data_IF_785825947370
#
_entry.id   IF_785825947370
#
_cell.length_a   1.000
_cell.length_b   1.000
_cell.length_c   1.000
_cell.angle_alpha   90.00
_cell.angle_beta   90.00
_cell.angle_gamma   90.00
#
_symmetry.space_group_name_H-M   'P 1'
#
loop_
_entity.id
_entity.type
_entity.pdbx_description
1 polymer ?
#
# COMPACT_ATOMS: atom_id res chain seq x y z
N UNK A 1 -8.72 6.77 -11.60
CA UNK A 1 -7.78 6.41 -12.65
C UNK A 1 -6.54 5.81 -11.72
N UNK A 2 -5.73 4.73 -11.77
CA UNK A 2 -4.60 4.10 -10.91
C UNK A 2 -4.12 3.63 -11.52
N UNK A 3 -2.93 3.14 -11.00
CA UNK A 3 -1.88 1.87 -11.87
C UNK A 3 -2.23 0.37 -11.05
N UNK A 4 -2.55 -0.34 -12.54
CA UNK A 4 -2.84 -1.62 -12.30
C UNK A 4 -2.51 -2.69 -11.48
N UNK A 5 -1.42 -2.17 -10.47
CA UNK A 5 -1.18 -3.22 -9.50
C UNK A 5 -1.45 -2.30 -7.97
N UNK A 6 -2.50 -1.50 -8.40
CA UNK A 6 -3.22 -0.66 -7.34
C UNK A 6 -4.07 -2.04 -6.07
N UNK A 7 -4.52 -0.78 -5.06
CA UNK A 7 -4.96 -1.79 -4.00
C UNK A 7 -6.96 -2.10 -4.34
N UNK A 8 -7.11 -3.29 -4.43
CA UNK A 8 -8.26 -3.80 -4.85
C UNK A 8 -9.52 -2.94 -4.66
N UNK A 9 -9.72 -2.24 -3.84
CA UNK A 9 -10.75 -1.37 -2.96
C UNK A 9 -10.80 -0.23 -3.70
N UNK A 10 -10.06 0.30 -4.77
CA UNK A 10 -10.49 1.19 -5.18
C UNK A 10 -11.57 1.28 -6.70
N UNK A 11 -10.93 -0.38 -7.03
CA UNK A 11 -11.98 -0.88 -8.04
C UNK A 11 -13.54 -0.80 -7.79
N UNK A 12 -13.22 -1.30 -6.55
CA UNK A 12 -14.38 -2.20 -5.76
C UNK A 12 -15.23 -0.64 -5.30
N UNK A 13 -14.67 0.71 -4.54
CA UNK A 13 -15.19 1.99 -4.86
C UNK A 13 -15.63 2.66 -6.10
N UNK A 14 -15.18 2.63 -6.68
CA UNK A 14 -15.66 3.29 -8.35
C UNK A 14 -16.89 1.95 -8.65
N UNK A 15 -16.59 0.90 -8.59
CA UNK A 15 -18.16 0.36 -8.77
C UNK A 15 -19.56 0.81 -8.09
N UNK A 16 -18.81 0.70 -7.00
CA UNK A 16 -20.01 0.91 -5.62
C UNK A 16 -20.70 2.40 -6.17
N UNK A 17 -19.78 3.41 -6.59
CA UNK A 17 -20.47 4.45 -6.65
C UNK A 17 -20.87 5.04 -8.34
N UNK A 18 -20.78 3.60 -9.06
CA UNK A 18 -21.10 4.00 -10.63
C UNK A 18 -20.40 4.40 -11.48
N UNK A 19 -19.03 4.54 -11.20
CA UNK A 19 -18.07 5.19 -12.07
C UNK A 19 -17.14 4.20 -12.74
N UNK A 20 -17.01 4.86 -13.48
CA UNK A 20 -15.77 4.20 -15.05
C UNK A 20 -14.65 3.83 -13.77
N UNK A 21 -13.86 2.95 -13.76
CA UNK A 21 -12.64 2.75 -13.04
C UNK A 21 -11.77 2.19 -14.55
N UNK A 22 -10.77 3.23 -14.10
CA UNK A 22 -9.69 3.10 -15.56
C UNK A 22 -8.42 2.05 -14.52
N UNK A 23 -7.70 1.81 -15.13
CA UNK A 23 -6.43 1.55 -14.78
C UNK A 23 -5.30 1.63 -15.93
N UNK A 24 -3.87 1.93 -15.18
CA UNK A 24 -2.55 1.46 -16.57
C UNK A 24 -1.46 1.14 -16.03
N UNK A 25 -0.37 0.66 -17.25
CA UNK A 25 0.12 -0.39 -16.70
C UNK A 25 0.94 0.48 -15.62
N UNK A 26 1.94 -0.85 -14.77
CA UNK A 26 2.51 -0.72 -13.91
C UNK A 26 3.25 -2.54 -13.76
N UNK A 27 4.40 -2.20 -12.91
CA UNK A 27 5.36 -2.90 -12.92
C UNK A 27 5.37 -3.62 -11.25
N UNK A 28 6.00 -4.68 -11.01
CA UNK A 28 5.97 -5.24 -9.55
C UNK A 28 7.30 -3.76 -8.56
N UNK A 29 8.30 -3.30 -9.13
CA UNK A 29 8.98 -2.43 -9.21
C UNK A 29 8.07 -0.67 -9.09
N UNK A 30 6.82 -0.37 -9.04
CA UNK A 30 6.86 0.66 -9.56
C UNK A 30 4.96 1.01 -10.48
N UNK A 31 5.04 2.23 -10.34
CA UNK A 31 3.82 2.24 -11.41
C UNK A 31 4.64 3.13 -12.87
N UNK A 32 4.15 2.64 -13.73
CA UNK A 32 3.99 3.31 -14.95
C UNK A 32 3.79 5.02 -15.03
N UNK A 33 4.51 5.93 -14.74
CA UNK A 33 3.66 7.20 -14.73
C UNK A 33 3.47 8.06 -15.92
N UNK A 34 4.18 7.45 -16.96
CA UNK A 34 3.96 7.82 -18.03
C UNK A 34 2.63 7.32 -18.74
N UNK A 35 2.65 6.30 -18.87
CA UNK A 35 0.96 5.47 -18.72
C UNK A 35 0.24 6.09 -17.82
N UNK A 36 0.49 6.51 -17.09
CA UNK A 36 -0.26 6.76 -15.96
C UNK A 36 -1.21 8.44 -16.41
N UNK A 37 0.06 9.40 -16.76
CA UNK A 37 -0.23 10.78 -17.37
C UNK A 37 -1.02 10.20 -18.47
N UNK A 38 -0.52 9.52 -19.85
CA UNK A 38 -1.69 9.24 -20.58
C UNK A 38 -3.21 8.86 -20.50
N UNK A 39 -3.37 8.07 -19.10
CA UNK A 39 -4.81 7.62 -18.65
C UNK A 39 -5.48 9.28 -18.12
N UNK A 40 -4.66 10.04 -18.17
CA UNK A 40 -5.37 11.05 -17.76
C UNK A 40 -6.39 11.87 -19.22
N UNK A 41 -7.69 12.09 -18.81
CA UNK A 41 -8.81 12.90 -19.46
C UNK A 41 -9.11 13.84 -19.06
N UNK A 42 -10.22 14.90 -19.37
CA UNK A 42 -11.08 15.57 -19.23
C UNK A 42 -11.91 15.21 -18.29
N UNK A 43 -12.18 14.16 -18.50
CA UNK A 43 -13.33 12.91 -17.94
C UNK A 43 -13.08 12.95 -16.11
N UNK A 44 -11.40 12.45 -16.14
CA UNK A 44 -10.65 12.12 -14.79
C UNK A 44 -11.22 13.15 -13.72
N UNK A 45 -12.16 12.34 -12.77
CA UNK A 45 -12.19 13.10 -11.63
C UNK A 45 -11.37 12.73 -10.55
N UNK A 46 -10.67 11.38 -10.31
CA UNK A 46 -10.01 10.89 -9.13
C UNK A 46 -8.79 10.39 -9.99
N UNK A 47 -7.56 10.56 -9.12
CA UNK A 47 -6.49 9.81 -9.99
C UNK A 47 -6.14 9.06 -8.12
N UNK A 48 -6.20 8.04 -8.16
CA UNK A 48 -5.67 7.40 -6.60
C UNK A 48 -4.57 6.41 -6.77
N UNK A 49 -3.32 6.85 -6.07
CA UNK A 49 -1.94 6.45 -5.96
C UNK A 49 -1.68 5.72 -4.65
N UNK A 50 -1.39 4.34 -4.24
CA UNK A 50 -0.70 4.14 -3.39
C UNK A 50 0.73 4.06 -2.55
N UNK A 51 1.22 4.84 -1.78
CA UNK A 51 2.82 5.06 -0.90
C UNK A 51 2.94 5.10 0.30
N UNK A 52 3.65 3.64 0.61
CA UNK A 52 3.95 2.02 -0.50
C UNK A 52 2.60 1.87 -0.58
N UNK A 53 3.06 1.05 -1.78
CA UNK A 53 2.14 0.83 -2.57
C UNK A 53 1.45 -0.69 -2.22
N UNK A 54 0.24 -1.05 -2.32
CA UNK A 54 -0.30 -2.47 -2.07
C UNK A 54 -0.50 -3.25 -3.33
N UNK A 55 0.13 -4.31 -4.01
CA UNK A 55 0.78 -5.26 -2.96
C UNK A 55 2.18 -5.01 -3.50
N UNK A 56 3.17 -3.93 -4.10
CA UNK A 56 3.88 -4.22 -4.58
C UNK A 56 4.86 -3.68 -3.41
N UNK A 57 4.50 -2.62 -2.50
CA UNK A 57 5.37 -2.54 -1.69
C UNK A 57 6.43 -0.76 -2.02
N UNK A 58 5.77 -0.92 -4.03
CA UNK A 58 6.78 0.52 -4.05
C UNK A 58 6.15 1.81 -3.81
N UNK A 59 7.02 2.73 -4.05
CA UNK A 59 7.01 4.26 -3.53
C UNK A 59 6.55 4.78 -4.78
N UNK A 60 6.39 6.36 -4.44
CA UNK A 60 6.37 7.67 -5.27
C UNK A 60 7.22 8.19 -5.22
N UNK A 61 7.82 9.31 -5.91
CA UNK A 61 8.91 10.21 -5.26
C UNK A 61 7.49 11.73 -5.82
N UNK A 62 8.19 12.62 -4.92
CA UNK A 62 7.56 14.17 -5.00
C UNK A 62 7.50 14.42 -6.59
N UNK A 63 8.60 14.64 -7.17
CA UNK A 63 8.58 14.79 -8.56
C UNK A 63 7.81 14.29 -9.56
N UNK A 64 7.33 12.98 -9.10
CA UNK A 64 6.30 12.06 -9.98
C UNK A 64 4.80 12.60 -9.54
N UNK A 65 5.09 12.91 -8.19
CA UNK A 65 3.34 12.95 -7.95
C UNK A 65 3.27 14.35 -8.85
N UNK A 66 4.27 15.35 -8.44
CA UNK A 66 3.92 17.09 -9.18
C UNK A 66 3.59 16.45 -10.81
N UNK A 67 4.49 15.89 -11.44
CA UNK A 67 3.80 15.40 -13.16
C UNK A 67 2.51 15.09 -13.33
N UNK A 68 1.92 14.27 -12.18
CA UNK A 68 1.12 13.70 -12.46
C UNK A 68 -0.04 14.88 -11.81
N UNK A 69 0.20 16.02 -11.29
CA UNK A 69 -0.83 16.82 -10.55
C UNK A 69 -0.65 17.88 -11.73
N UNK A 70 0.49 18.02 -12.17
CA UNK A 70 0.38 18.92 -14.06
C UNK A 70 -0.18 18.54 -15.23
N UNK A 71 -0.29 17.15 -15.25
CA UNK A 71 -1.28 16.48 -15.97
C UNK A 71 -3.05 16.51 -15.98
N UNK A 72 -3.11 16.48 -13.94
CA UNK A 72 -4.24 16.40 -14.20
C UNK A 72 -5.45 17.71 -13.81
N UNK A 73 -6.87 17.33 -14.61
CA UNK A 73 -7.34 18.69 -14.87
C UNK A 73 -7.49 19.19 -13.55
N UNK A 74 -8.06 20.37 -13.73
CA UNK A 74 -8.16 21.46 -12.47
C UNK A 74 -9.28 21.13 -11.26
N UNK A 75 -10.24 20.26 -11.70
CA UNK A 75 -11.41 20.00 -11.05
C UNK A 75 -11.43 17.96 -10.66
N UNK A 76 -10.07 17.57 -11.01
CA UNK A 76 -9.42 16.04 -10.66
C UNK A 76 -8.60 16.46 -9.29
N UNK A 77 -8.98 15.22 -8.80
CA UNK A 77 -7.99 15.41 -6.89
C UNK A 77 -7.60 13.82 -7.19
N UNK A 78 -5.95 14.21 -6.60
CA UNK A 78 -4.81 13.07 -6.28
C UNK A 78 -5.30 12.35 -5.41
N UNK A 79 -6.12 11.35 -4.90
CA UNK A 79 -5.91 11.15 -3.88
C UNK A 79 -4.43 9.92 -3.71
N UNK A 80 -3.43 10.39 -2.68
CA UNK A 80 -2.48 9.51 -2.10
C UNK A 80 -3.02 8.80 -0.83
N UNK A 81 -3.18 7.45 -0.96
CA UNK A 81 -3.25 6.54 0.26
C UNK A 81 -1.79 6.20 0.60
N UNK A 82 -1.55 6.92 1.96
CA UNK A 82 -0.30 6.72 2.49
C UNK A 82 -0.57 5.53 3.83
N UNK A 83 -1.54 4.30 3.62
CA UNK A 83 -1.52 3.67 4.66
C UNK A 83 -0.29 2.65 5.38
N UNK A 84 0.77 2.75 4.59
CA UNK A 84 2.00 2.38 4.97
C UNK A 84 3.12 3.19 4.65
N UNK A 85 2.71 4.43 5.29
CA UNK A 85 3.82 5.48 5.10
C UNK A 85 5.06 5.47 6.55
N UNK A 86 4.07 5.06 7.54
CA UNK A 86 4.98 4.78 8.97
C UNK A 86 6.18 3.92 9.04
N UNK A 87 6.02 2.36 8.05
CA UNK A 87 6.86 1.66 7.69
C UNK A 87 8.03 2.54 7.24
N UNK A 88 7.77 3.41 5.12
CA UNK A 88 8.53 3.96 4.96
C UNK A 88 9.73 4.95 5.67
N UNK A 89 9.15 5.71 6.70
CA UNK A 89 9.91 6.31 7.94
C UNK A 89 11.28 5.14 8.80
N UNK A 90 11.28 4.13 8.13
CA UNK A 90 12.69 3.38 8.66
C UNK A 90 13.46 3.30 7.73
N UNK A 91 13.16 3.56 6.02
CA UNK A 91 14.00 3.71 5.22
C UNK A 91 14.34 5.18 4.68
N UNK A 92 15.27 5.90 5.46
CA UNK A 92 15.37 7.58 5.37
C UNK A 92 16.42 7.52 4.15
N UNK A 93 17.39 6.48 3.83
CA UNK A 93 17.55 6.30 2.52
C UNK A 93 17.05 6.30 1.22
N UNK A 94 15.61 5.73 1.22
CA UNK A 94 14.53 5.98 -0.06
C UNK A 94 14.41 6.91 -0.08
N UNK A 95 14.16 8.10 -1.08
CA UNK A 95 13.62 8.86 -1.57
C UNK A 95 11.78 8.64 -1.72
N UNK A 96 10.82 8.98 -1.46
CA UNK A 96 9.39 8.53 -1.06
C UNK A 96 8.92 10.07 -1.10
N UNK A 97 7.44 10.26 -1.65
CA UNK A 97 6.51 11.27 -1.00
C UNK A 97 6.30 11.39 0.27
N UNK A 98 6.25 12.72 0.94
CA UNK A 98 5.07 13.05 1.93
C UNK A 98 4.15 13.43 1.35
N UNK A 99 2.68 12.51 1.31
CA UNK A 99 1.59 13.34 0.67
C UNK A 99 0.73 14.79 1.33
N UNK A 100 1.39 15.27 2.92
CA UNK A 100 1.16 16.64 3.86
C UNK A 100 1.87 17.22 2.98
N UNK A 101 3.15 17.14 2.68
CA UNK A 101 3.73 17.72 2.16
C UNK A 101 3.60 18.43 0.61
N UNK A 102 2.69 17.47 -0.31
CA UNK A 102 2.65 17.67 -1.57
C UNK A 102 0.92 18.25 -1.16
N UNK A 103 0.66 18.00 -0.56
CA UNK A 103 -1.06 18.56 -0.06
C UNK A 103 -0.88 20.21 0.51
N UNK A 104 0.22 20.69 0.93
CA UNK A 104 0.62 22.09 1.05
C UNK A 104 1.24 22.99 -0.07
N UNK A 105 1.29 22.29 -1.37
CA UNK A 105 1.90 22.91 -2.58
C UNK A 105 0.68 22.43 -3.46
N UNK A 106 -0.35 21.64 -3.28
CA UNK A 106 -1.10 21.77 -4.14
C UNK A 106 -2.61 21.20 -3.68
N UNK A 107 -4.05 22.19 -3.47
CA UNK A 107 -4.99 21.92 -2.93
C UNK A 107 -5.99 20.75 -3.09
N UNK A 108 -5.60 20.12 -4.51
CA UNK A 108 -6.12 19.02 -4.87
C UNK A 108 -5.88 18.07 -4.77
N UNK A 109 -4.81 17.82 -3.74
CA UNK A 109 -4.15 16.63 -2.93
C UNK A 109 -5.35 16.07 -1.76
N UNK A 110 -5.56 14.83 -1.80
CA UNK A 110 -6.42 14.11 -0.64
C UNK A 110 -5.10 13.02 -0.14
N UNK A 111 -4.69 13.31 1.06
CA UNK A 111 -3.90 12.27 1.58
C UNK A 111 -4.81 11.03 2.82
N UNK A 112 -5.13 9.79 2.49
CA UNK A 112 -5.32 8.21 3.25
C UNK A 112 -4.81 7.86 4.44
N UNK A 113 -4.65 8.18 5.46
CA UNK A 113 -4.15 7.28 6.68
C UNK A 113 -4.98 6.43 7.26
N UNK A 114 -4.72 5.56 8.31
CA UNK A 114 -4.98 4.18 8.80
C UNK A 114 -4.12 4.11 10.29
N UNK A 115 -5.47 3.62 10.88
CA UNK A 115 -4.78 3.06 12.40
C UNK A 115 -4.59 1.94 12.63
N UNK A 116 -4.93 1.15 10.86
CA UNK A 116 -5.12 -0.82 10.77
C UNK A 116 -3.74 -1.32 10.79
N UNK A 117 -2.79 -0.58 10.18
CA UNK A 117 -1.56 -1.17 9.95
C UNK A 117 -0.19 -0.92 11.44
N UNK A 118 0.62 -0.28 11.43
CA UNK A 118 1.74 0.11 12.20
C UNK A 118 0.85 0.37 14.01
N UNK A 119 -0.32 0.91 13.73
CA UNK A 119 -0.95 1.09 14.98
C UNK A 119 -1.96 0.01 15.68
N UNK A 120 -1.62 -1.44 14.70
CA UNK A 120 -2.13 -2.46 15.57
C UNK A 120 -3.52 -2.37 15.41
N UNK A 121 -4.59 -1.11 15.21
CA UNK A 121 -5.87 -1.41 15.27
C UNK A 121 -6.54 -1.88 14.11
N UNK A 122 -6.74 -2.79 13.55
CA UNK A 122 -7.37 -2.91 12.31
C UNK A 122 -8.64 -3.82 12.62
N UNK A 123 -8.82 -4.01 13.67
CA UNK A 123 -10.04 -4.37 14.11
C UNK A 123 -11.85 -3.36 14.33
N UNK A 124 -10.62 -2.30 14.63
CA UNK A 124 -11.87 -0.96 14.91
C UNK A 124 -11.92 0.07 13.58
N UNK A 125 -11.55 -0.62 12.52
CA UNK A 125 -12.13 0.37 11.37
C UNK A 125 -12.28 1.67 11.46
N UNK A 126 -10.98 2.21 11.89
CA UNK A 126 -10.58 3.76 12.27
C UNK A 126 -9.53 4.19 11.14
N UNK A 127 -9.88 5.31 10.46
CA UNK A 127 -8.23 5.80 9.74
C UNK A 127 -8.89 7.59 9.29
N UNK A 128 -8.38 8.08 8.69
CA UNK A 128 -8.73 9.69 8.30
C UNK A 128 -8.22 10.09 7.18
N UNK A 129 -8.79 10.85 6.84
CA UNK A 129 -8.09 11.70 5.67
C UNK A 129 -7.37 13.62 5.78
N UNK A 130 -5.97 13.73 5.01
CA UNK A 130 -6.43 15.35 5.10
C UNK A 130 -6.46 15.97 3.72
N UNK A 131 -7.38 16.77 3.84
CA UNK A 131 -7.53 17.68 2.13
C UNK A 131 -7.87 19.31 2.72
N UNK A 132 -7.91 20.04 1.53
CA UNK A 132 -8.19 21.12 1.48
C UNK A 132 -9.75 21.16 2.61
N UNK A 133 -10.15 22.36 3.16
CA UNK A 133 -11.31 22.44 3.49
C UNK A 133 -12.91 22.19 3.30
N UNK A 134 -12.63 22.78 1.57
CA UNK A 134 -13.65 22.49 0.91
C UNK A 134 -13.73 20.71 0.46
N UNK A 135 -12.93 19.77 0.56
CA UNK A 135 -12.69 18.71 -0.29
C UNK A 135 -13.46 18.08 1.04
N UNK A 136 -13.09 18.07 2.72
CA UNK A 136 -13.64 17.85 3.76
C UNK A 136 -14.90 18.12 4.34
N UNK A 137 -15.38 18.94 3.57
CA UNK A 137 -16.93 19.52 3.50
C UNK A 137 -18.12 18.49 2.66
N UNK A 138 -17.47 18.14 1.59
CA UNK A 138 -17.79 17.52 0.61
C UNK A 138 -17.82 16.36 1.40
N UNK A 139 -16.66 15.78 1.53
CA UNK A 139 -16.88 14.35 2.56
C UNK A 139 -17.62 13.91 3.65
N UNK A 140 -17.79 14.90 4.32
CA UNK A 140 -18.30 15.27 5.72
C UNK A 140 -20.37 14.93 5.45
N UNK A 141 -20.56 15.73 3.94
CA UNK A 141 -21.96 15.40 3.74
C UNK A 141 -22.54 14.19 3.55
N UNK A 142 -21.37 12.98 3.41
CA UNK A 142 -21.98 11.41 2.84
C UNK A 142 -21.40 10.73 3.74
N UNK A 143 -20.48 11.19 4.75
CA UNK A 143 -20.14 10.61 5.85
C UNK A 143 -21.70 10.34 7.33
N UNK A 144 -21.71 8.86 7.33
CA UNK A 144 -22.58 8.34 8.65
C UNK A 144 -22.46 9.14 9.59
N UNK A 145 -23.65 9.37 10.52
CA UNK A 145 -23.69 10.23 11.82
C UNK A 145 -22.71 8.85 12.30
N UNK A 146 -22.19 8.97 12.95
CA UNK A 146 -21.34 8.12 14.27
C UNK A 146 -20.60 7.09 13.84
N UNK A 147 -20.12 7.10 12.29
CA UNK A 147 -19.47 5.96 12.31
C UNK A 147 -17.82 5.59 12.67
N UNK A 148 -17.68 6.70 13.39
CA UNK A 148 -16.28 5.91 14.43
C UNK A 148 -16.54 5.58 15.57
N UNK A 149 -16.77 4.50 16.28
CA UNK A 149 -17.26 4.32 17.54
C UNK A 149 -16.27 5.01 18.69
N UNK A 150 -16.97 5.17 19.95
CA UNK A 150 -15.89 5.80 20.82
C UNK A 150 -14.77 4.99 20.72
N UNK A 151 -14.76 4.01 21.42
CA UNK A 151 -13.88 3.03 21.89
C UNK A 151 -12.08 3.47 20.96
N UNK A 152 -12.98 3.55 19.41
CA UNK A 152 -12.06 3.45 18.40
C UNK A 152 -11.35 4.69 18.43
N UNK A 153 -11.84 6.09 18.59
CA UNK A 153 -11.79 7.11 18.83
C UNK A 153 -10.26 7.10 19.82
N UNK A 154 -11.16 6.53 21.30
CA UNK A 154 -10.01 6.74 22.58
C UNK A 154 -8.61 5.66 21.90
N UNK A 155 -8.49 4.51 21.35
CA UNK A 155 -7.71 3.50 20.70
C UNK A 155 -6.96 4.29 20.03
N UNK A 156 -7.17 5.13 19.24
CA UNK A 156 -7.04 5.77 18.34
C UNK A 156 -5.69 7.16 18.15
N UNK A 157 -6.74 7.63 19.20
CA UNK A 157 -5.72 9.14 20.17
C UNK A 157 -4.27 8.45 21.05
N UNK A 158 -5.07 7.45 22.00
CA UNK A 158 -3.70 6.50 22.42
C UNK A 158 -2.43 5.89 21.91
N UNK A 159 -2.90 5.28 20.61
CA UNK A 159 -1.89 4.86 19.79
C UNK A 159 -0.94 6.36 18.95
N UNK A 160 -1.91 7.36 18.90
CA UNK A 160 -0.77 8.48 18.34
C UNK A 160 0.21 8.79 19.58
N UNK A 161 0.31 8.76 20.65
CA UNK A 161 1.13 8.92 21.89
C UNK A 161 2.47 7.58 21.53
N UNK A 162 1.87 6.60 21.15
CA UNK A 162 2.78 5.30 21.98
C UNK A 162 4.09 5.25 20.34
N UNK A 163 4.78 5.91 20.17
CA UNK A 163 5.88 6.22 19.12
C UNK A 163 6.60 5.38 19.29
N UNK A 164 6.86 4.65 20.85
CA UNK A 164 7.77 3.54 21.06
C UNK A 164 7.49 2.18 20.04
N UNK A 165 6.00 2.03 20.17
CA UNK A 165 5.57 1.22 19.62
C UNK A 165 5.45 0.93 17.49
N UNK A 166 5.46 2.56 17.40
CA UNK A 166 5.27 2.56 15.93
C UNK A 166 6.97 2.35 15.66
N UNK A 167 7.91 3.06 16.20
CA UNK A 167 9.44 2.55 15.28
C UNK A 167 10.04 1.49 15.83
N UNK A 168 9.73 0.69 16.90
CA UNK A 168 9.88 -0.57 16.93
C UNK A 168 8.99 -1.74 15.66
N UNK A 169 7.78 -1.57 15.86
CA UNK A 169 7.38 -1.95 14.35
C UNK A 169 7.40 -1.76 12.73
N UNK A 170 8.04 -0.52 12.60
CA UNK A 170 9.06 0.21 11.83
C UNK A 170 10.23 -0.45 11.33
N UNK A 171 10.73 -0.69 12.58
CA UNK A 171 12.62 -1.57 12.56
C UNK A 171 12.01 -2.78 12.06
N UNK A 172 11.34 -3.77 12.70
CA UNK A 172 11.15 -5.14 12.96
C UNK A 172 10.34 -5.41 10.52
N UNK A 173 9.96 -4.21 10.09
CA UNK A 173 9.06 -4.23 9.01
C UNK A 173 10.50 -4.32 8.12
N UNK A 174 11.52 -3.25 8.46
CA UNK A 174 12.62 -2.91 7.68
C UNK A 174 13.27 -4.29 7.37
N UNK A 175 13.85 -5.01 8.75
CA UNK A 175 14.81 -5.83 9.10
C UNK A 175 13.95 -7.30 8.38
N UNK A 176 12.79 -7.37 8.68
CA UNK A 176 12.07 -8.90 7.80
C UNK A 176 12.24 -8.47 6.48
N UNK A 177 12.10 -7.21 5.70
CA UNK A 177 12.37 -7.25 4.53
C UNK A 177 13.14 -7.89 3.90
N UNK A 178 14.53 -7.15 4.82
CA UNK A 178 15.94 -6.82 4.52
C UNK A 178 16.07 -8.64 4.57
N UNK A 179 15.63 -9.08 5.28
CA UNK A 179 15.80 -10.62 5.64
C UNK A 179 15.61 -11.49 4.70
N UNK A 180 14.32 -11.50 4.38
CA UNK A 180 13.60 -12.24 2.64
C UNK A 180 14.28 -11.64 1.90
N UNK A 181 14.85 -10.41 1.15
CA UNK A 181 15.91 -10.25 0.66
C UNK A 181 16.96 -11.13 0.35
N UNK A 182 18.05 -11.53 1.63
CA UNK A 182 18.98 -11.82 1.71
C UNK A 182 19.10 -13.24 1.61
N UNK A 183 17.72 -14.41 2.29
CA UNK A 183 17.79 -15.57 2.87
C UNK A 183 17.03 -16.13 1.29
N UNK A 184 15.75 -15.37 0.73
CA UNK A 184 15.23 -16.21 -0.19
C UNK A 184 15.51 -16.09 -1.34
N UNK A 185 16.31 -17.52 -2.06
CA UNK A 185 16.63 -17.69 -3.30
C UNK A 185 16.48 -18.49 -3.59
N UNK A 186 15.92 -19.23 -4.99
CA UNK A 186 15.75 -20.18 -5.73
C UNK A 186 15.51 -19.52 -7.70
N UNK A 187 15.63 -20.69 -8.30
CA UNK A 187 15.77 -20.02 -9.56
C UNK A 187 13.95 -19.46 -10.09
N UNK A 188 14.73 -18.35 -11.13
CA UNK A 188 14.05 -17.22 -10.89
C UNK A 188 13.16 -16.47 -9.44
N UNK A 189 13.44 -16.56 -8.76
CA UNK A 189 13.08 -16.24 -7.15
C UNK A 189 13.42 -14.66 -7.24
N UNK A 190 12.63 -13.69 -7.16
CA UNK A 190 12.78 -11.84 -6.80
C UNK A 190 12.08 -11.51 -6.10
N UNK A 191 12.48 -11.20 -5.23
CA UNK A 191 11.93 -10.70 -3.54
C UNK A 191 12.27 -9.03 -4.37
N UNK A 192 10.82 -8.58 -4.30
CA UNK A 192 10.91 -7.34 -4.68
C UNK A 192 11.32 -6.41 -3.40
N UNK A 193 12.00 -4.64 -4.11
CA UNK A 193 12.17 -3.83 -2.99
C UNK A 193 10.60 -3.75 -1.95
N UNK A 194 10.41 -3.27 -0.80
CA UNK A 194 9.58 -2.78 -0.33
C UNK A 194 9.23 -2.04 1.02
N UNK A 195 8.77 -0.73 0.98
CA UNK A 195 8.93 -0.18 2.21
C UNK A 195 7.43 -0.09 2.96
N UNK A 196 6.91 -1.73 2.59
CA UNK A 196 5.62 -1.84 3.72
C UNK A 196 5.79 -2.32 4.18
N UNK A 197 4.95 -3.36 5.38
CA UNK A 197 4.92 -4.40 6.16
C UNK A 197 5.20 -5.89 5.38
N UNK A 198 5.04 -5.86 4.18
CA UNK A 198 5.77 -6.76 3.56
C UNK A 198 6.35 -6.96 2.22
N UNK A 199 6.61 -8.12 1.72
CA UNK A 199 7.28 -8.33 0.33
C UNK A 199 6.09 -8.94 -0.64
N UNK A 200 6.64 -8.46 -2.26
CA UNK A 200 5.97 -9.20 -3.23
C UNK A 200 7.39 -9.96 -3.23
N UNK A 201 7.36 -11.21 -3.94
CA UNK A 201 8.00 -12.28 -4.24
C UNK A 201 7.09 -13.19 -5.65
N UNK A 202 8.04 -12.67 -6.61
CA UNK A 202 8.58 -13.58 -7.75
C UNK A 202 8.83 -14.65 -7.53
N UNK A 203 8.15 -16.06 -8.09
CA UNK A 203 8.25 -17.45 -7.71
C UNK A 203 9.04 -18.28 -9.14
N UNK A 204 9.47 -17.49 -9.77
CA UNK A 204 9.39 -17.90 -11.44
C UNK A 204 8.59 -19.19 -11.84
N UNK A 205 7.72 -18.81 -11.11
CA UNK A 205 6.60 -20.64 -11.56
C UNK A 205 5.41 -20.29 -10.80
N UNK A 206 4.17 -21.21 -11.34
CA UNK A 206 2.74 -20.87 -11.01
C UNK A 206 3.02 -20.95 -9.17
N UNK A 207 2.10 -19.69 -8.26
CA UNK A 207 2.12 -20.02 -7.33
C UNK A 207 1.14 -20.55 -6.43
N UNK A 208 0.31 -20.78 -7.32
CA UNK A 208 -0.63 -22.06 -6.37
C UNK A 208 -0.13 -23.02 -5.65
N UNK A 209 0.62 -24.00 -6.32
CA UNK A 209 1.19 -25.13 -5.88
C UNK A 209 1.95 -24.71 -4.44
N UNK A 210 2.70 -23.67 -4.83
CA UNK A 210 3.67 -23.15 -4.16
C UNK A 210 2.98 -22.67 -2.55
N UNK A 211 1.90 -21.93 -2.94
CA UNK A 211 1.19 -21.78 -2.00
C UNK A 211 0.28 -23.21 -1.22
N UNK A 212 -0.15 -23.68 -1.80
CA UNK A 212 -0.54 -25.31 -1.08
C UNK A 212 0.45 -25.58 -0.76
N UNK A 213 1.60 -26.07 -0.74
CA UNK A 213 2.86 -26.53 -0.21
C UNK A 213 3.50 -25.57 1.11
N UNK A 214 3.28 -24.57 1.28
CA UNK A 214 3.30 -23.48 2.80
C UNK A 214 2.48 -23.60 3.11
N UNK A 215 0.95 -24.16 2.58
CA UNK A 215 -0.48 -23.95 3.36
C UNK A 215 0.08 -25.42 4.29
N UNK A 216 0.19 -26.53 3.79
CA UNK A 216 0.57 -27.63 5.06
C UNK A 216 1.80 -28.03 5.89
N UNK A 217 2.52 -26.84 5.57
CA UNK A 217 3.83 -26.15 6.81
C UNK A 217 3.31 -25.20 7.15
N UNK A 218 1.45 -24.91 7.57
CA UNK A 218 1.44 -23.74 8.48
C UNK A 218 2.31 -22.91 8.03
N UNK A 219 2.23 -22.03 7.27
CA UNK A 219 2.59 -20.98 6.71
C UNK A 219 1.21 -20.25 5.53
N UNK A 220 0.69 -19.57 5.93
CA UNK A 220 -0.42 -18.64 4.95
C UNK A 220 0.47 -17.57 4.42
N UNK A 221 0.33 -17.03 3.15
CA UNK A 221 0.62 -16.12 2.15
C UNK A 221 -0.15 -16.19 1.50
N UNK A 222 -0.51 -14.77 0.50
CA UNK A 222 -0.92 -14.56 -0.32
C UNK A 222 -1.00 -14.66 -1.80
N UNK A 223 -1.28 -15.82 -2.46
CA UNK A 223 -1.33 -15.52 -3.81
C UNK A 223 -1.65 -14.40 -4.62
N UNK A 224 -1.37 -13.52 -5.86
CA UNK A 224 -1.53 -12.35 -6.23
C UNK A 224 -2.14 -12.53 -7.46
N UNK A 225 -2.56 -13.56 -7.96
CA UNK A 225 -3.24 -13.73 -9.56
C UNK A 225 -4.55 -13.66 -9.87
N UNK A 226 -5.14 -12.83 -8.38
CA UNK A 226 -6.08 -11.59 -8.35
C UNK A 226 -5.86 -10.12 -9.18
N UNK A 227 -4.39 -9.87 -8.78
CA UNK A 227 -3.77 -8.99 -9.03
C UNK A 227 -3.26 -8.68 -10.72
N UNK A 228 -3.27 -10.19 -11.87
CA UNK A 228 -2.48 -10.78 -12.73
C UNK A 228 -1.37 -10.81 -12.75
N UNK A 229 -0.34 -11.34 -11.38
CA UNK A 229 0.19 -11.87 -11.06
C UNK A 229 0.39 -13.22 -10.96
N UNK A 230 0.13 -14.37 -11.72
CA UNK A 230 -0.23 -15.54 -11.14
C UNK A 230 1.26 -16.46 -10.56
N UNK A 231 2.49 -16.12 -10.61
CA UNK A 231 3.94 -16.40 -10.09
C UNK A 231 3.90 -15.55 -9.00
N UNK A 232 3.12 -14.92 -8.55
CA UNK A 232 3.76 -13.99 -7.75
C UNK A 232 3.31 -14.02 -5.84
N UNK A 233 3.62 -14.26 -5.12
CA UNK A 233 3.69 -14.58 -3.50
C UNK A 233 3.44 -13.05 -2.82
N UNK A 234 2.48 -12.46 -2.13
CA UNK A 234 2.62 -11.67 -1.09
C UNK A 234 2.60 -12.22 0.04
N UNK A 235 4.08 -11.42 0.85
CA UNK A 235 4.48 -12.00 2.55
C UNK A 235 4.64 -11.17 3.39
N UNK A 236 3.82 -11.56 4.27
CA UNK A 236 3.43 -10.38 5.43
C UNK A 236 5.03 -10.70 6.45
N UNK A 237 5.01 -9.29 7.08
CA UNK A 237 6.59 -9.51 7.65
C UNK A 237 5.66 -9.24 9.44
N UNK A 238 6.07 -10.51 10.19
CA UNK A 238 5.80 -10.73 11.68
C UNK A 238 6.77 -10.84 12.03
N UNK A 239 7.22 -11.02 13.55
CA UNK A 239 8.42 -10.74 14.87
C UNK A 239 9.07 -12.33 13.86
N UNK A 240 10.19 -12.00 14.77
CA UNK A 240 11.63 -12.91 14.38
C UNK A 240 11.39 -14.30 14.41
N UNK A 241 10.94 -14.81 15.33
CA UNK A 241 10.66 -16.20 15.47
C UNK A 241 9.84 -16.81 14.47
N UNK A 242 8.61 -15.95 13.72
CA UNK A 242 7.66 -16.34 13.25
C UNK A 242 8.83 -16.22 11.82
N UNK A 243 9.40 -15.22 11.14
CA UNK A 243 9.98 -14.93 10.34
C UNK A 243 10.99 -15.93 9.69
N UNK A 244 11.55 -16.66 10.45
CA UNK A 244 12.19 -17.93 11.05
C UNK A 244 11.87 -18.93 10.18
N UNK A 245 10.68 -19.82 10.62
CA UNK A 245 9.57 -20.32 10.38
C UNK A 245 8.81 -19.87 8.51
N UNK A 246 8.22 -18.54 8.50
CA UNK A 246 8.32 -18.29 6.64
C UNK A 246 9.46 -18.30 6.15
N UNK A 247 10.80 -17.82 6.44
CA UNK A 247 12.17 -18.29 5.84
C UNK A 247 12.31 -19.41 5.16
N UNK A 248 12.69 -20.49 6.52
CA UNK A 248 12.72 -21.69 6.26
C UNK A 248 11.17 -22.56 5.08
N UNK A 249 10.25 -22.41 5.20
CA UNK A 249 9.32 -22.36 4.68
C UNK A 249 9.41 -22.34 2.77
N UNK A 250 9.63 -21.17 3.10
CA UNK A 250 10.22 -20.62 1.44
C UNK A 250 11.24 -21.24 0.76
N UNK A 251 12.12 -20.91 1.44
CA UNK A 251 13.35 -21.71 0.54
C UNK A 251 12.92 -23.18 0.33
N UNK A 252 12.15 -24.36 1.46
CA UNK A 252 12.15 -25.64 0.97
C UNK A 252 11.01 -25.95 0.16
N UNK A 253 10.55 -24.82 -0.34
CA UNK A 253 9.33 -25.21 -1.59
C UNK A 253 10.09 -24.39 -2.71
N UNK A 254 11.03 -23.41 -3.11
CA UNK A 254 11.03 -22.62 -4.24
C UNK A 254 12.57 -23.37 -4.06
N UNK A 255 13.20 -24.38 -3.65
CA UNK A 255 14.56 -25.00 -3.72
C UNK A 255 14.15 -26.35 -5.57
#
# INVERSE_FOLDING_TARGET
LTPALGFLSYRLAAAVAGRRFVSTAATPLGADVDALIAGITPRTKLCVIGTPNNPTGAVWTMAQVERVLAALPATALLVIDEAYCDYAAAWPEVEHVDGLAALRRDPRVVVLRTFSKIYGLAALRVGYAVAHPTVIDILGRVVRTFHVGTLAQVAATAALDDRDHVLRSAALGRRGIERLRAEVHGPGVVVYPSLANFALIETGRPAAPLYDALLRRGVIVRPMAAWGLPTCLRVSIADDAQMDRVIKALCDVLA
#
